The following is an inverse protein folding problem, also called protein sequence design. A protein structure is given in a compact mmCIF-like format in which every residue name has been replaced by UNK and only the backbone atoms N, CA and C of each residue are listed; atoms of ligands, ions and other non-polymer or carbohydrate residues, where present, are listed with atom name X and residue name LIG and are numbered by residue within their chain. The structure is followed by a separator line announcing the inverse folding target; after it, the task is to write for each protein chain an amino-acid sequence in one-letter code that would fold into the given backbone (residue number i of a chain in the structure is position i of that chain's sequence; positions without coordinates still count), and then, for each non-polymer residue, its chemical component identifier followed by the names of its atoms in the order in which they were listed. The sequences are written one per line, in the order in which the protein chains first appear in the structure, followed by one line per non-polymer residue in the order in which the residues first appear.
data_IF_553566996998
#
_entry.id   IF_553566996998
#
_cell.length_a   1.000
_cell.length_b   1.000
_cell.length_c   1.000
_cell.angle_alpha   90.00
_cell.angle_beta   90.00
_cell.angle_gamma   90.00
#
_symmetry.space_group_name_H-M   'P 1'
#
loop_
_entity.id
_entity.type
_entity.pdbx_description
1 polymer ?
#
# COMPACT_ATOMS: atom_id res chain seq x y z
N UNK A 1 37.57 4.81 -18.58
CA UNK A 1 36.31 3.77 -18.59
C UNK A 1 35.86 3.90 -17.48
N UNK A 2 35.34 5.58 -17.58
CA UNK A 2 34.22 5.32 -16.32
C UNK A 2 33.11 6.06 -16.35
N UNK A 3 32.20 5.66 -17.73
CA UNK A 3 30.72 6.33 -17.76
C UNK A 3 29.28 6.01 -17.28
N UNK A 4 29.75 5.68 -15.98
CA UNK A 4 28.23 4.14 -15.42
C UNK A 4 27.92 4.23 -14.01
N UNK A 5 28.24 5.43 -13.57
CA UNK A 5 27.42 5.93 -11.94
C UNK A 5 26.48 6.70 -12.14
N UNK A 6 25.30 6.30 -12.82
CA UNK A 6 24.26 7.87 -12.53
C UNK A 6 24.01 7.86 -11.32
N UNK A 7 23.35 8.89 -10.67
CA UNK A 7 23.07 8.98 -9.29
C UNK A 7 22.16 8.37 -9.51
N UNK A 8 21.65 7.23 -8.06
CA UNK A 8 20.83 6.52 -8.40
C UNK A 8 19.68 7.14 -7.50
N UNK A 9 18.38 8.24 -8.09
CA UNK A 9 17.02 8.79 -7.27
C UNK A 9 16.59 7.65 -6.26
N UNK A 10 16.93 8.57 -5.11
CA UNK A 10 16.14 7.61 -3.91
C UNK A 10 14.95 8.32 -3.38
N UNK A 11 14.03 7.24 -3.22
CA UNK A 11 12.88 8.33 -2.13
C UNK A 11 13.22 7.63 -0.96
N UNK A 12 13.03 8.26 0.10
CA UNK A 12 12.92 8.29 1.65
C UNK A 12 11.61 8.40 2.42
N UNK A 13 11.17 7.45 2.55
CA UNK A 13 9.64 7.79 3.22
C UNK A 13 10.13 6.84 4.77
N UNK A 14 8.67 7.73 6.06
CA UNK A 14 8.68 7.08 7.05
C UNK A 14 7.75 6.24 7.27
N UNK A 15 7.75 4.74 7.66
CA UNK A 15 6.75 3.92 7.46
C UNK A 15 6.02 4.16 8.30
N UNK A 16 5.66 4.88 10.11
CA UNK A 16 4.90 5.49 10.71
C UNK A 16 3.80 6.28 10.64
N UNK A 17 4.34 6.95 9.02
CA UNK A 17 3.65 8.19 8.76
C UNK A 17 2.97 8.03 7.43
N UNK A 18 3.15 7.05 6.60
CA UNK A 18 2.78 6.97 5.42
C UNK A 18 1.49 6.06 5.53
N UNK A 19 0.39 5.94 4.14
CA UNK A 19 -0.05 4.71 4.44
C UNK A 19 -0.42 3.69 4.31
N UNK A 20 -0.74 2.77 5.20
CA UNK A 20 -0.78 1.51 5.20
C UNK A 20 -0.37 0.93 3.97
N UNK A 21 -1.01 0.96 3.15
CA UNK A 21 -0.85 0.14 1.99
C UNK A 21 0.77 0.32 1.22
N UNK A 22 1.30 1.58 1.73
CA UNK A 22 2.43 1.67 1.43
C UNK A 22 3.50 1.51 2.32
N UNK A 23 3.31 1.27 3.43
CA UNK A 23 4.28 0.42 4.24
C UNK A 23 3.98 -0.78 3.91
N UNK A 24 3.11 -1.17 3.44
CA UNK A 24 3.22 -2.78 3.13
C UNK A 24 3.99 -3.46 2.39
N UNK A 25 3.69 -2.73 1.25
CA UNK A 25 4.54 -2.89 -0.16
C UNK A 25 5.95 -2.55 0.28
N UNK A 26 6.63 -1.28 1.11
CA UNK A 26 7.80 -1.29 1.58
C UNK A 26 8.16 -2.55 2.33
N UNK A 27 7.60 -3.02 3.28
CA UNK A 27 7.74 -4.63 4.54
C UNK A 27 8.04 -5.67 3.24
N UNK A 28 7.71 -5.72 2.06
CA UNK A 28 7.60 -6.56 1.29
C UNK A 28 8.85 -6.86 0.50
N UNK A 29 9.59 -5.67 0.74
CA UNK A 29 11.00 -5.46 0.15
C UNK A 29 12.00 -6.48 1.31
N UNK A 30 13.36 -6.42 0.70
CA UNK A 30 14.62 -6.63 1.32
C UNK A 30 14.83 -5.61 2.58
N UNK A 31 14.69 -6.04 4.14
CA UNK A 31 15.02 -5.35 5.00
C UNK A 31 16.54 -5.53 4.96
N UNK A 32 16.95 -3.89 5.54
CA UNK A 32 18.63 -3.45 5.22
C UNK A 32 18.79 -3.69 6.69
N UNK A 33 18.06 -3.33 7.49
CA UNK A 33 18.68 -3.44 8.95
C UNK A 33 17.20 -3.55 9.91
N UNK A 34 17.27 -4.66 10.89
CA UNK A 34 16.07 -4.56 12.16
C UNK A 34 17.22 -4.57 13.23
N UNK A 35 16.79 -3.38 14.31
CA UNK A 35 17.65 -3.14 15.73
C UNK A 35 16.68 -4.31 16.39
N UNK A 36 15.55 -4.10 16.23
CA UNK A 36 14.17 -5.14 17.45
C UNK A 36 13.23 -5.42 16.39
N UNK A 37 13.80 -7.55 16.62
CA UNK A 37 12.71 -7.97 15.58
C UNK A 37 11.12 -7.74 15.89
N UNK A 38 10.61 -8.10 17.89
CA UNK A 38 9.41 -7.78 18.44
C UNK A 38 8.95 -7.04 18.05
N UNK A 39 9.54 -5.78 17.63
CA UNK A 39 9.04 -4.69 17.27
C UNK A 39 8.87 -4.62 15.96
N UNK A 40 9.75 -4.94 14.95
CA UNK A 40 9.67 -5.96 13.48
C UNK A 40 8.02 -6.44 13.29
N UNK A 41 8.17 -7.05 14.02
CA UNK A 41 7.16 -8.22 13.33
C UNK A 41 5.76 -7.63 14.03
N UNK A 42 5.75 -6.95 15.15
CA UNK A 42 4.33 -6.29 15.07
C UNK A 42 4.34 -5.30 14.32
N UNK A 43 4.91 -4.51 14.07
CA UNK A 43 4.82 -3.23 12.88
C UNK A 43 3.88 -4.07 11.54
N UNK A 44 5.04 -5.26 11.47
CA UNK A 44 4.41 -5.76 9.81
C UNK A 44 3.25 -6.32 9.85
N UNK A 45 2.49 -7.22 10.84
CA UNK A 45 1.23 -7.62 11.08
C UNK A 45 0.16 -6.61 11.23
N UNK A 46 0.68 -5.77 11.83
CA UNK A 46 -0.74 -4.16 12.13
C UNK A 46 -0.74 -3.86 10.63
N UNK A 47 0.63 -3.89 10.05
CA UNK A 47 0.34 -2.94 8.56
C UNK A 47 0.00 -3.63 7.76
N UNK A 48 0.47 -4.92 7.37
CA UNK A 48 -0.67 -6.31 6.50
C UNK A 48 -1.25 -6.37 6.59
N UNK A 49 -2.32 -6.21 7.92
CA UNK A 49 -4.04 -6.42 8.17
C UNK A 49 -4.59 -4.72 7.61
N UNK A 50 -4.03 -3.69 8.21
CA UNK A 50 -4.56 -2.51 7.88
C UNK A 50 -4.58 -2.51 6.01
N UNK A 51 -3.48 -2.75 5.53
CA UNK A 51 -3.54 -3.05 4.24
C UNK A 51 -4.40 -3.36 3.48
N UNK A 52 -4.52 -5.34 3.71
CA UNK A 52 -5.80 -5.90 3.50
C UNK A 52 -7.38 -5.32 3.73
N UNK A 53 -7.27 -5.02 4.55
CA UNK A 53 -8.90 -4.38 4.93
C UNK A 53 -9.14 -2.98 4.22
N UNK A 54 -7.95 -2.46 4.12
CA UNK A 54 -8.18 -1.15 2.93
C UNK A 54 -8.57 -1.50 1.62
N UNK A 55 -7.80 -2.34 1.05
CA UNK A 55 -7.87 -3.05 -0.44
C UNK A 55 -9.34 -4.18 -0.05
N UNK A 56 -10.04 -4.52 0.52
CA UNK A 56 -11.10 -4.94 0.43
C UNK A 56 -12.07 -4.12 0.61
N UNK A 57 -11.70 -3.20 1.37
CA UNK A 57 -13.20 -1.83 1.76
C UNK A 57 -13.10 -1.14 0.30
N UNK A 58 -12.09 -0.89 -0.89
CA UNK A 58 -11.90 -0.28 -1.39
C UNK A 58 -12.53 -0.88 -3.07
N UNK A 59 -12.52 -2.23 -2.81
CA UNK A 59 -12.89 -3.33 -3.85
C UNK A 59 -14.09 -3.40 -3.54
N UNK A 60 -14.74 -3.28 -2.85
CA UNK A 60 -16.27 -3.39 -2.69
C UNK A 60 -17.09 -1.98 -2.67
N UNK A 61 -16.40 -0.96 -2.10
CA UNK A 61 -16.51 0.70 -2.63
C UNK A 61 -16.91 0.76 -4.01
N UNK A 62 -15.90 0.31 -4.87
CA UNK A 62 -15.46 0.05 -6.08
C UNK A 62 -16.73 -0.63 -6.79
N UNK A 63 -17.11 -1.59 -6.53
CA UNK A 63 -18.06 -2.63 -7.18
C UNK A 63 -19.63 -1.79 -7.00
N UNK A 64 -19.66 -1.56 -5.69
CA UNK A 64 -21.09 -0.70 -5.39
C UNK A 64 -20.92 0.92 -6.29
N UNK A 65 -19.68 1.63 -6.63
CA UNK A 65 -20.52 2.54 -6.94
C UNK A 65 -20.45 2.46 -8.48
N UNK A 66 -19.58 1.12 -9.16
CA UNK A 66 -20.13 0.78 -10.48
C UNK A 66 -21.89 0.46 -10.56
N UNK A 67 -22.32 -0.93 -9.86
CA UNK A 67 -23.66 -0.94 -10.19
C UNK A 67 -24.31 0.42 -9.81
N UNK A 68 -24.28 1.49 -9.07
CA UNK A 68 -25.24 2.70 -8.80
C UNK A 68 -25.03 3.43 -9.73
N UNK A 69 -23.86 3.38 -10.62
CA UNK A 69 -23.82 4.30 -11.53
C UNK A 69 -24.62 3.57 -13.08
N UNK A 70 -25.02 2.42 -12.77
CA UNK A 70 -25.73 1.75 -13.62
C UNK A 70 -27.03 1.74 -13.47
N UNK A 71 -27.31 2.37 -12.39
CA UNK A 71 -28.83 2.27 -11.91
C UNK A 71 -29.50 3.95 -12.80
N UNK A 72 -28.65 4.68 -13.27
CA UNK A 72 -29.15 5.91 -13.78
C UNK A 72 -30.77 5.93 -13.98
N UNK A 73 -31.40 6.49 -14.04
CA UNK A 73 -32.94 6.98 -14.18
C UNK A 73 -33.34 6.33 -14.98
N UNK A 74 -32.90 7.04 -16.54
CA UNK A 74 -32.97 6.75 -18.10
C UNK A 74 -32.74 5.21 -18.39
N UNK A 75 -32.22 4.26 -17.63
CA UNK A 75 -31.42 2.63 -17.98
C UNK A 75 -32.73 1.95 -17.32
N UNK A 76 -34.23 2.18 -15.93
CA UNK A 76 -34.87 1.67 -16.02
C UNK A 76 -36.74 2.08 -16.95
N UNK A 77 -36.89 0.93 -17.73
CA UNK A 77 -37.39 0.91 -18.67
C UNK A 77 -38.89 1.35 -18.50
#
# INVERSE_FOLDING_TARGET
MLKYLRPMTVDLIVLNRIAASIAATAIRGIPLVIKDYDLWLKFMLIITQEAEDYREFVDDYYAISQRSTSLAPQDRA
#
